data_IF_819605471612
#
_entry.id   IF_819605471612
#
_cell.length_a   1.000
_cell.length_b   1.000
_cell.length_c   1.000
_cell.angle_alpha   90.00
_cell.angle_beta   90.00
_cell.angle_gamma   90.00
#
_symmetry.space_group_name_H-M   'P 1'
#
loop_
_entity.id
_entity.type
_entity.pdbx_description
1 polymer ?
#
# COMPACT_ATOMS: atom_id res chain seq x y z
N UNK A 1 8.03 -10.41 16.86
CA UNK A 1 7.53 -9.60 16.20
C UNK A 1 6.61 -10.19 15.42
N UNK A 2 5.16 -10.12 15.58
CA UNK A 2 4.43 -10.84 15.18
C UNK A 2 3.64 -10.08 13.84
N UNK A 3 3.36 -10.93 12.99
CA UNK A 3 2.96 -10.67 11.67
C UNK A 3 2.06 -9.60 11.55
N UNK A 4 1.47 -9.38 12.46
CA UNK A 4 0.64 -8.47 12.77
C UNK A 4 1.20 -6.71 12.30
N UNK A 5 2.53 -7.04 13.30
CA UNK A 5 3.45 -5.45 13.64
C UNK A 5 4.03 -5.42 12.63
N UNK A 6 4.67 -6.87 12.09
CA UNK A 6 5.45 -6.95 10.62
C UNK A 6 4.50 -5.51 9.78
N UNK A 7 3.34 -6.18 9.40
CA UNK A 7 2.68 -5.57 8.49
C UNK A 7 2.47 -3.81 8.82
N UNK A 8 2.15 -3.85 10.15
CA UNK A 8 2.05 -2.22 10.42
C UNK A 8 3.62 -1.35 10.39
N UNK A 9 4.89 -2.40 10.35
CA UNK A 9 6.19 -1.88 10.47
C UNK A 9 6.32 -1.33 9.23
N UNK A 10 5.68 -2.23 7.92
CA UNK A 10 5.80 -2.35 6.62
C UNK A 10 5.02 -0.56 5.93
N UNK A 11 3.99 -0.17 6.55
CA UNK A 11 3.43 0.65 6.23
C UNK A 11 4.34 2.09 6.83
N UNK A 12 4.79 1.72 8.16
CA UNK A 12 5.50 2.81 8.73
C UNK A 12 6.73 2.96 7.71
N UNK A 13 7.31 2.18 7.24
CA UNK A 13 8.68 2.31 6.22
C UNK A 13 8.35 2.78 4.72
N UNK A 14 7.27 2.73 4.24
CA UNK A 14 6.49 2.98 3.08
C UNK A 14 6.29 4.54 3.38
N UNK A 15 5.94 4.84 4.62
CA UNK A 15 5.24 6.70 5.13
C UNK A 15 7.15 7.21 4.80
N UNK A 16 7.63 6.42 5.51
CA UNK A 16 9.48 7.15 6.10
C UNK A 16 10.32 6.95 4.64
N UNK A 17 9.46 6.84 3.66
CA UNK A 17 10.34 6.00 2.41
C UNK A 17 11.96 5.58 2.30
N UNK A 18 11.78 4.18 3.34
CA UNK A 18 12.77 3.62 3.61
C UNK A 18 12.58 1.90 2.23
N UNK A 19 13.21 1.46 2.27
CA UNK A 19 13.70 0.53 1.58
C UNK A 19 12.55 -0.38 2.23
N UNK A 20 11.44 -0.87 1.14
CA UNK A 20 10.46 -2.04 1.77
C UNK A 20 11.00 -3.90 1.39
N UNK A 21 11.92 -4.17 0.35
CA UNK A 21 12.09 -5.08 0.24
C UNK A 21 12.29 -6.13 1.64
N UNK A 22 13.21 -5.51 2.90
CA UNK A 22 13.39 -6.51 3.87
C UNK A 22 11.92 -7.06 4.56
N UNK A 23 10.48 -6.12 3.93
CA UNK A 23 9.49 -6.95 4.15
C UNK A 23 9.04 -8.10 3.29
N UNK A 24 9.30 -7.88 2.45
CA UNK A 24 9.05 -8.75 0.77
C UNK A 24 9.57 -9.65 0.70
N UNK A 25 9.06 -11.19 0.47
CA UNK A 25 9.08 -12.52 0.22
C UNK A 25 9.65 -12.20 -1.67
N UNK A 26 10.87 -12.61 -1.89
CA UNK A 26 11.36 -12.79 -3.55
C UNK A 26 10.32 -13.11 -4.48
N UNK A 27 9.23 -13.64 -3.65
CA UNK A 27 8.11 -14.24 -4.95
C UNK A 27 6.88 -13.71 -4.53
N UNK A 28 6.91 -12.72 -3.99
CA UNK A 28 5.57 -12.47 -3.73
C UNK A 28 4.74 -11.91 -4.60
N UNK A 29 3.61 -11.54 -4.78
CA UNK A 29 2.15 -11.65 -5.79
C UNK A 29 1.46 -10.42 -4.93
N UNK A 30 1.48 -9.53 -5.84
CA UNK A 30 0.79 -8.28 -5.19
C UNK A 30 -0.72 -8.47 -5.91
N UNK A 31 -1.61 -8.15 -5.83
CA UNK A 31 -2.87 -7.55 -6.46
C UNK A 31 -3.54 -6.63 -6.36
N UNK A 32 -3.57 -5.67 -6.66
CA UNK A 32 -4.29 -4.58 -6.87
C UNK A 32 -6.15 -4.54 -7.59
N UNK A 33 -7.07 -4.43 -7.18
CA UNK A 33 -8.31 -4.34 -7.42
C UNK A 33 -8.18 -3.32 -8.36
N UNK A 34 -9.10 -3.30 -9.12
CA UNK A 34 -9.84 -2.11 -9.93
C UNK A 34 -10.17 -0.89 -9.28
N UNK A 35 -9.73 0.25 -9.38
CA UNK A 35 -9.84 1.54 -8.65
C UNK A 35 -9.82 2.42 -9.44
N UNK A 36 -9.84 3.57 -9.09
CA UNK A 36 -9.86 5.28 -10.03
C UNK A 36 -8.52 5.51 -10.32
N UNK A 37 -7.62 4.92 -9.62
CA UNK A 37 -6.12 5.30 -10.56
C UNK A 37 -5.76 4.08 -11.42
N UNK A 38 -6.33 3.00 -10.99
CA UNK A 38 -5.91 1.70 -11.65
C UNK A 38 -6.94 1.15 -12.26
N UNK A 39 -7.46 1.31 -13.43
CA UNK A 39 -8.92 1.33 -13.60
C UNK A 39 -9.10 -0.54 -14.16
N UNK A 40 -7.91 -0.99 -14.62
CA UNK A 40 -7.97 -2.67 -14.86
C UNK A 40 -7.63 -3.32 -13.77
N UNK A 41 -7.19 -2.58 -12.62
CA UNK A 41 -6.31 -3.44 -11.51
C UNK A 41 -4.81 -3.90 -12.02
N UNK A 42 -3.79 -4.28 -11.15
CA UNK A 42 -2.48 -4.80 -11.33
C UNK A 42 -1.97 -6.10 -10.80
N UNK A 43 -1.60 -7.24 -11.56
CA UNK A 43 -0.91 -8.37 -10.79
C UNK A 43 0.51 -7.48 -10.71
N UNK A 44 0.95 -7.70 -9.16
CA UNK A 44 2.30 -7.44 -9.50
C UNK A 44 3.81 -8.21 -9.05
N UNK A 45 4.46 -8.77 -9.45
CA UNK A 45 5.86 -9.34 -8.84
C UNK A 45 6.66 -8.80 -8.23
N UNK A 46 7.64 -9.28 -7.19
CA UNK A 46 8.68 -8.37 -6.64
C UNK A 46 8.82 -7.00 -7.57
N UNK A 47 9.82 -7.36 -8.66
CA UNK A 47 10.14 -6.33 -9.49
C UNK A 47 9.18 -4.89 -9.42
N UNK A 48 8.15 -5.67 -10.28
CA UNK A 48 6.83 -4.75 -10.43
C UNK A 48 6.31 -3.89 -9.16
N UNK A 49 6.16 -4.14 -7.91
CA UNK A 49 6.05 -3.65 -7.17
C UNK A 49 7.10 -2.87 -6.61
N UNK A 50 8.36 -2.79 -6.94
CA UNK A 50 9.19 -1.61 -6.65
C UNK A 50 9.16 -1.14 -7.47
N UNK A 51 8.99 -1.13 -8.81
CA UNK A 51 8.76 -0.21 -9.89
C UNK A 51 7.33 0.82 -9.47
N UNK A 52 6.53 0.64 -9.15
CA UNK A 52 4.97 0.81 -8.57
C UNK A 52 5.06 1.93 -7.34
N UNK A 53 6.04 1.52 -6.42
CA UNK A 53 6.44 1.95 -5.22
C UNK A 53 7.02 3.32 -5.50
N UNK A 54 8.37 3.19 -6.49
CA UNK A 54 8.87 4.29 -6.92
C UNK A 54 8.08 5.70 -7.66
N UNK A 55 7.15 4.95 -8.60
CA UNK A 55 6.15 5.66 -9.27
C UNK A 55 5.18 6.33 -8.38
N UNK A 56 4.74 5.95 -7.21
CA UNK A 56 4.47 6.83 -6.30
C UNK A 56 4.94 7.64 -5.43
N UNK A 57 6.35 7.80 -5.33
CA UNK A 57 7.15 8.56 -4.85
C UNK A 57 7.00 9.53 -6.01
N UNK A 58 7.16 9.49 -6.84
CA UNK A 58 7.38 10.97 -7.61
C UNK A 58 5.59 11.70 -7.98
N UNK A 59 4.80 10.60 -7.53
CA UNK A 59 3.85 11.67 -7.26
C UNK A 59 3.11 12.22 -6.26
N UNK A 60 3.39 11.71 -5.52
CA UNK A 60 3.69 11.97 -3.82
C UNK A 60 4.44 12.93 -3.14
N UNK A 61 4.49 14.03 -2.65
CA UNK A 61 5.06 14.51 -1.36
C UNK A 61 5.34 13.65 -0.27
N UNK A 62 4.09 13.21 0.68
CA UNK A 62 4.25 13.04 1.54
C UNK A 62 2.83 11.40 1.62
N UNK A 63 3.01 10.92 2.52
CA UNK A 63 1.94 9.91 2.42
C UNK A 63 1.73 9.63 3.57
N UNK A 64 0.73 9.31 4.44
CA UNK A 64 0.03 8.48 5.54
C UNK A 64 -0.70 7.42 6.05
N UNK A 65 -0.36 6.49 6.44
CA UNK A 65 -1.48 5.35 6.86
C UNK A 65 -1.61 5.11 8.00
N UNK A 66 -3.21 5.44 8.31
CA UNK A 66 -3.67 5.38 9.32
C UNK A 66 -4.95 4.29 9.14
N UNK A 67 -4.02 2.88 10.24
CA UNK A 67 -4.36 1.74 10.74
C UNK A 67 -5.78 1.88 11.61
N UNK A 68 -6.77 1.68 10.99
CA UNK A 68 -8.26 1.63 11.65
C UNK A 68 -9.02 0.73 12.36
N UNK A 69 -8.27 -0.40 11.41
CA UNK A 69 -8.53 -1.89 12.36
C UNK A 69 -7.58 -3.00 11.67
N UNK A 70 -7.87 -4.04 12.53
CA UNK A 70 -6.92 -4.75 12.23
C UNK A 70 -6.87 -6.03 12.58
N UNK A 71 -7.41 -7.43 11.97
CA UNK A 71 -7.23 -8.68 12.04
C UNK A 71 -5.88 -9.75 11.75
N UNK A 72 -5.45 -10.84 12.91
CA UNK A 72 -4.50 -11.41 12.44
C UNK A 72 -4.94 -12.73 12.73
N UNK A 73 -5.06 -13.95 11.98
CA UNK A 73 -4.78 -15.32 11.76
C UNK A 73 -4.20 -15.77 11.34
N UNK A 74 -3.43 -16.80 12.23
CA UNK A 74 -1.85 -17.83 11.09
C UNK A 74 -1.48 -16.97 10.81
N UNK A 75 -1.24 -17.27 9.23
CA UNK A 75 -0.64 -16.27 8.75
C UNK A 75 -0.87 -15.23 7.80
N UNK A 76 -2.22 -14.75 8.42
CA UNK A 76 -3.26 -14.03 7.69
C UNK A 76 -3.04 -12.68 8.30
N UNK A 77 -2.67 -11.21 7.44
CA UNK A 77 -3.20 -10.19 8.57
C UNK A 77 -4.31 -9.33 7.61
N UNK A 78 -5.20 -8.75 8.04
CA UNK A 78 -6.12 -8.25 7.30
C UNK A 78 -6.04 -6.40 7.81
N UNK A 79 -6.17 -5.52 7.62
CA UNK A 79 -6.14 -4.17 7.83
C UNK A 79 -7.38 -3.11 7.04
N UNK A 80 -7.90 -2.56 7.80
CA UNK A 80 -8.88 -1.50 7.56
C UNK A 80 -7.56 -0.25 7.58
N UNK A 81 -7.43 0.57 6.36
CA UNK A 81 -6.68 2.16 6.37
C UNK A 81 -7.23 2.90 5.40
N UNK A 82 -6.94 4.40 6.59
CA UNK A 82 -7.12 5.47 5.51
C UNK A 82 -6.01 6.26 5.31
N UNK A 83 -6.05 6.10 4.34
CA UNK A 83 -4.84 6.76 3.12
C UNK A 83 -5.14 8.38 2.87
N UNK A 84 -3.87 8.53 3.19
CA UNK A 84 -3.80 10.30 2.73
C UNK A 84 -2.60 10.15 2.28
N UNK A 85 -2.51 11.39 1.04
CA UNK A 85 -0.85 11.75 0.58
C UNK A 85 -1.19 13.15 0.07
N UNK A 86 -0.57 13.99 0.03
CA UNK A 86 -0.16 15.54 -0.40
C UNK A 86 0.56 14.99 -2.12
N UNK A 87 -0.23 15.69 -3.00
CA UNK A 87 0.25 15.71 -4.36
C UNK A 87 1.38 16.41 -4.59
N UNK A 88 2.34 16.13 -5.38
CA UNK A 88 2.92 16.66 -5.93
C UNK A 88 3.00 17.14 -7.60
N UNK A 89 2.06 16.74 -7.80
CA UNK A 89 1.19 16.84 -9.42
C UNK A 89 0.03 16.88 -9.02
N UNK A 90 -0.81 17.93 -10.34
CA UNK A 90 -2.25 17.41 -9.97
C UNK A 90 -2.50 16.54 -10.49
N UNK A 91 -4.02 15.68 -10.02
CA UNK A 91 -4.50 14.51 -10.55
C UNK A 91 -6.07 15.17 -10.40
N UNK A 92 -6.53 14.66 -10.98
CA UNK A 92 -8.34 15.07 -11.61
C UNK A 92 -8.36 16.48 -10.90
N UNK A 93 -9.31 16.68 -9.93
CA UNK A 93 -9.88 17.93 -9.61
C UNK A 93 -8.91 18.94 -8.32
N UNK A 94 -8.45 17.81 -7.84
CA UNK A 94 -7.06 17.98 -6.98
C UNK A 94 -5.87 18.74 -7.78
N UNK A 95 -5.38 20.34 -7.15
CA UNK A 95 -4.24 20.42 -7.51
C UNK A 95 -2.76 19.84 -6.76
N UNK A 96 -2.02 20.06 -7.72
CA UNK A 96 -0.30 20.04 -6.86
C UNK A 96 -0.34 20.65 -5.23
N UNK A 97 0.11 19.69 -4.12
CA UNK A 97 -0.24 20.27 -2.89
C UNK A 97 -1.41 19.99 -2.40
N UNK A 98 -2.18 19.24 -2.98
CA UNK A 98 -3.96 19.12 -2.58
C UNK A 98 -3.61 17.69 -2.00
N UNK A 99 -4.80 17.36 -1.13
CA UNK A 99 -4.83 16.11 -0.40
C UNK A 99 -5.91 14.88 -1.15
N UNK A 100 -4.92 13.80 -1.44
CA UNK A 100 -5.91 13.09 -1.91
C UNK A 100 -5.88 11.93 -0.56
N UNK A 101 -7.34 11.03 -0.61
CA UNK A 101 -8.08 10.48 0.53
C UNK A 101 -8.20 9.27 -0.11
N UNK A 102 -8.28 7.88 0.43
CA UNK A 102 -8.70 6.85 0.39
C UNK A 102 -8.99 6.07 1.31
N UNK A 103 -9.63 5.34 1.57
CA UNK A 103 -9.80 3.73 2.38
C UNK A 103 -8.81 2.56 1.49
N UNK A 104 -8.06 1.82 2.20
CA UNK A 104 -7.65 0.83 1.71
C UNK A 104 -8.32 -0.95 2.88
N UNK A 105 -8.59 -2.11 1.83
CA UNK A 105 -8.31 -2.76 2.31
C UNK A 105 -7.56 -3.71 2.18
N UNK A 106 -6.24 -4.38 3.03
CA UNK A 106 -5.38 -4.96 2.75
C UNK A 106 -5.38 -6.19 3.17
N UNK A 107 -5.22 -7.38 2.85
CA UNK A 107 -5.22 -8.81 3.04
C UNK A 107 -3.37 -9.28 2.82
N UNK A 108 -3.03 -9.84 3.56
CA UNK A 108 -1.71 -10.25 3.55
C UNK A 108 -1.39 -11.40 3.84
N UNK A 109 -0.75 -12.19 3.17
CA UNK A 109 -0.36 -13.73 3.89
C UNK A 109 1.18 -13.44 3.74
N UNK A 110 1.90 -13.60 4.71
CA UNK A 110 3.02 -13.66 5.29
C UNK A 110 3.83 -15.75 5.31
N UNK A 111 4.70 -15.48 5.03
CA UNK A 111 5.71 -16.68 5.09
C UNK A 111 7.49 -16.19 5.80
N UNK A 112 7.55 -16.99 6.85
CA UNK A 112 8.83 -16.47 7.33
C UNK A 112 9.13 -15.01 7.60
N UNK A 113 8.02 -14.22 8.06
CA UNK A 113 8.31 -13.10 7.82
C UNK A 113 8.23 -11.55 7.25
N UNK A 114 8.06 -12.54 6.15
CA UNK A 114 8.22 -11.60 4.79
C UNK A 114 6.65 -11.80 4.29
N UNK A 115 5.81 -11.16 3.68
CA UNK A 115 5.15 -10.59 2.92
C UNK A 115 5.22 -11.54 1.90
N UNK A 116 4.31 -12.75 1.22
CA UNK A 116 4.71 -13.56 0.32
C UNK A 116 3.39 -13.41 -0.54
N UNK A 117 2.01 -13.01 -0.36
CA UNK A 117 0.60 -12.50 -0.98
C UNK A 117 0.25 -11.31 -0.05
N UNK A 118 -0.25 -10.31 -1.36
CA UNK A 118 -1.07 -9.37 -0.57
C UNK A 118 -1.97 -8.66 -1.79
N UNK A 119 -2.89 -8.72 -1.25
CA UNK A 119 -4.13 -8.01 -2.34
C UNK A 119 -4.45 -6.87 -1.43
N UNK A 120 -4.86 -5.70 -2.52
CA UNK A 120 -4.79 -4.26 -2.22
C UNK A 120 -6.92 -4.01 -2.62
N UNK A 121 -7.53 -3.57 -2.17
CA UNK A 121 -9.05 -2.76 -2.64
C UNK A 121 -9.11 -1.64 -1.77
N UNK A 122 -8.85 -0.63 -2.87
CA UNK A 122 -8.74 0.31 -2.91
C UNK A 122 -9.78 1.32 -3.10
N UNK A 123 -10.30 2.21 -2.54
CA UNK A 123 -11.79 2.99 -2.52
C UNK A 123 -11.18 4.81 -2.43
N UNK A 124 -10.69 5.08 -3.49
CA UNK A 124 -10.61 6.65 -3.21
C UNK A 124 -11.81 7.36 -3.02
N UNK A 125 -11.66 8.64 -2.13
CA UNK A 125 -12.37 9.74 -2.44
C UNK A 125 -12.35 10.16 -4.22
N UNK A 126 -13.84 10.74 -3.91
CA UNK A 126 -14.01 11.48 -5.56
C UNK A 126 -12.69 12.40 -5.88
N UNK A 127 -12.25 12.39 -7.24
CA UNK A 127 -11.22 13.43 -7.78
C UNK A 127 -10.86 13.66 -8.92
#
# INVERSE_FOLDING_TARGET
>A
MSNLERAKAFLRAIEAREDVRPFLAPDIVQREFPNRLVPNGATRDLSALLEANERGRRVVTSERYEVLGALESGDEVALEVRWTATLGVPLGTIPAGGTLEAHFGVFMTFREGRIVSQRNYDCFAPF
#
